data_IF_966868222935
#
_entry.id   IF_966868222935
#
_cell.length_a   1.000
_cell.length_b   1.000
_cell.length_c   1.000
_cell.angle_alpha   90.00
_cell.angle_beta   90.00
_cell.angle_gamma   90.00
#
_symmetry.space_group_name_H-M   'P 1'
#
loop_
_entity.id
_entity.type
_entity.pdbx_description
1 polymer ?
#
# COMPACT_ATOMS: atom_id res chain seq x y z
N UNK A 1 -14.85 15.18 29.07
CA UNK A 1 -15.51 15.20 28.22
C UNK A 1 -14.69 14.55 27.29
N UNK A 2 -15.54 13.67 25.92
CA UNK A 2 -15.40 12.67 24.82
C UNK A 2 -14.17 13.52 24.42
N UNK A 3 -13.14 12.49 23.95
CA UNK A 3 -11.82 12.73 23.31
C UNK A 3 -12.29 13.00 21.62
N UNK A 4 -11.51 13.89 21.72
CA UNK A 4 -12.06 14.48 19.72
C UNK A 4 -10.36 13.73 19.00
N UNK A 5 -10.88 12.59 17.95
CA UNK A 5 -9.70 12.01 17.45
C UNK A 5 -10.16 12.31 15.79
N UNK A 6 -8.90 13.45 15.22
CA UNK A 6 -9.14 13.33 13.91
C UNK A 6 -7.78 12.35 13.36
N UNK A 7 -8.31 12.17 12.00
CA UNK A 7 -7.51 11.07 10.80
C UNK A 7 -7.26 11.63 10.09
N UNK A 8 -5.75 12.17 9.52
CA UNK A 8 -5.62 12.90 8.46
C UNK A 8 -5.07 11.31 7.31
N UNK A 9 -6.52 11.60 6.59
CA UNK A 9 -6.03 10.54 5.53
C UNK A 9 -6.73 9.21 5.49
N UNK A 10 -7.58 8.82 4.77
CA UNK A 10 -8.77 8.26 3.87
C UNK A 10 -8.32 6.84 3.43
N UNK A 11 -7.06 6.41 3.73
CA UNK A 11 -6.34 5.08 2.85
C UNK A 11 -6.94 4.25 4.12
N UNK A 12 -6.41 3.11 3.58
CA UNK A 12 -6.47 1.36 4.14
C UNK A 12 -6.16 1.80 5.55
N UNK A 13 -5.16 1.97 6.03
CA UNK A 13 -5.03 1.94 7.70
C UNK A 13 -6.16 2.96 8.03
N UNK A 14 -5.84 4.69 7.66
CA UNK A 14 -6.78 5.20 8.75
C UNK A 14 -8.44 5.27 8.64
N UNK A 15 -9.07 3.82 7.69
CA UNK A 15 -10.35 3.66 7.70
C UNK A 15 -10.31 2.35 8.03
N UNK A 16 -9.12 1.14 8.31
CA UNK A 16 -9.35 0.59 9.74
C UNK A 16 -9.67 0.89 10.94
N UNK A 17 -8.57 2.20 11.42
CA UNK A 17 -8.54 2.52 12.61
C UNK A 17 -9.82 3.55 12.86
N UNK A 18 -10.61 4.16 11.62
CA UNK A 18 -11.34 4.79 12.27
C UNK A 18 -12.87 3.46 12.25
N UNK A 19 -12.51 2.38 11.62
CA UNK A 19 -13.84 1.38 11.47
C UNK A 19 -13.65 0.71 13.41
N UNK A 20 -12.50 0.39 13.87
CA UNK A 20 -12.18 -0.26 14.99
C UNK A 20 -12.87 0.63 16.24
N UNK A 21 -12.14 2.01 16.00
CA UNK A 21 -12.43 2.53 16.96
C UNK A 21 -14.18 3.09 17.47
N UNK A 22 -14.87 3.14 15.99
CA UNK A 22 -16.23 2.92 16.25
C UNK A 22 -16.76 2.01 16.63
N UNK A 23 -16.29 0.73 16.38
CA UNK A 23 -17.13 -0.52 17.06
C UNK A 23 -16.70 -0.56 19.07
N UNK A 24 -15.73 0.28 18.89
CA UNK A 24 -15.48 1.14 20.47
C UNK A 24 -16.30 1.93 20.96
N UNK A 25 -17.56 2.18 20.19
CA UNK A 25 -18.22 3.44 20.33
C UNK A 25 -17.29 5.08 20.78
N UNK A 26 -16.06 5.10 19.71
CA UNK A 26 -15.23 6.18 20.07
C UNK A 26 -15.27 7.05 18.70
N UNK A 27 -15.65 8.16 18.68
CA UNK A 27 -16.23 8.83 17.76
C UNK A 27 -14.67 9.51 16.96
N UNK A 28 -14.78 9.14 15.72
CA UNK A 28 -13.59 9.94 14.78
C UNK A 28 -14.18 10.23 13.49
N UNK A 29 -13.35 11.12 13.31
CA UNK A 29 -13.41 12.40 12.10
C UNK A 29 -12.33 12.21 11.12
N UNK A 30 -12.38 11.52 9.60
CA UNK A 30 -11.21 10.82 9.04
C UNK A 30 -11.28 12.38 7.79
N UNK A 31 -10.06 12.93 8.07
CA UNK A 31 -10.11 13.97 6.74
C UNK A 31 -9.58 13.40 5.94
N UNK A 32 -9.78 13.60 4.29
CA UNK A 32 -9.69 13.13 2.98
C UNK A 32 -9.59 14.54 1.78
N UNK A 33 -8.42 14.36 1.37
CA UNK A 33 -7.83 15.50 0.28
C UNK A 33 -8.92 15.11 -1.08
N UNK A 34 -9.20 13.49 -1.57
CA UNK A 34 -10.27 13.66 -2.71
C UNK A 34 -11.51 14.19 -2.38
N UNK A 35 -12.09 14.27 -2.98
CA UNK A 35 -13.33 15.15 -4.04
C UNK A 35 -14.67 14.19 -2.80
N UNK A 36 -14.52 12.92 -3.25
CA UNK A 36 -15.54 11.49 -2.61
C UNK A 36 -14.88 10.28 -2.98
N UNK A 37 -14.86 9.19 -2.55
CA UNK A 37 -14.87 7.89 -2.77
C UNK A 37 -14.25 7.16 -3.92
N UNK A 38 -14.61 7.75 -5.42
CA UNK A 38 -14.54 8.05 -6.24
C UNK A 38 -13.68 8.94 -7.11
N UNK A 39 -13.11 9.57 -6.63
CA UNK A 39 -12.72 10.94 -7.24
C UNK A 39 -11.03 9.75 -8.12
N UNK A 40 -10.37 8.50 -7.73
CA UNK A 40 -9.35 8.63 -8.46
C UNK A 40 -9.15 6.55 -8.40
N UNK A 41 -8.97 6.52 -9.28
CA UNK A 41 -8.65 4.71 -8.78
C UNK A 41 -7.56 4.66 -7.98
N UNK A 42 -7.95 3.78 -7.31
CA UNK A 42 -7.14 2.72 -6.45
C UNK A 42 -5.96 2.53 -6.31
N UNK A 43 -5.61 1.98 -7.09
CA UNK A 43 -4.41 0.99 -7.49
C UNK A 43 -4.79 -0.37 -7.92
N UNK A 44 -4.21 -1.35 -7.83
CA UNK A 44 -4.15 -2.98 -8.53
C UNK A 44 -4.66 -3.36 -7.38
N UNK A 45 -4.20 -5.10 -7.27
CA UNK A 45 -4.85 -5.56 -6.22
C UNK A 45 -3.96 -5.74 -5.08
N UNK A 46 -4.13 -6.60 -3.98
CA UNK A 46 -3.56 -6.73 -2.33
C UNK A 46 -4.16 -8.10 -2.11
N UNK A 47 -2.49 -8.69 -2.07
CA UNK A 47 -2.29 -9.90 -0.80
C UNK A 47 -2.43 -9.45 0.30
N UNK A 48 -3.42 -10.15 0.62
CA UNK A 48 -3.90 -9.43 2.53
C UNK A 48 -2.92 -10.38 3.61
N UNK A 49 -2.02 -10.49 4.40
CA UNK A 49 -1.06 -11.25 5.26
C UNK A 49 -2.11 -11.86 5.85
N UNK A 50 -2.47 -13.23 6.43
CA UNK A 50 -2.92 -13.39 7.77
C UNK A 50 -2.51 -12.75 9.38
N UNK A 51 -1.33 -12.25 9.12
CA UNK A 51 -0.50 -12.06 10.32
C UNK A 51 -0.72 -10.26 10.66
N UNK A 52 -1.41 -10.06 9.13
CA UNK A 52 -1.52 -8.43 9.59
C UNK A 52 -2.38 -7.62 8.78
N UNK A 53 -2.88 -7.39 7.68
CA UNK A 53 -3.98 -7.11 7.05
C UNK A 53 -5.43 -7.50 7.42
N UNK A 54 -5.47 -9.06 7.28
CA UNK A 54 -6.30 -10.09 7.76
C UNK A 54 -6.84 -10.26 8.96
N UNK A 55 -5.51 -9.72 9.87
CA UNK A 55 -6.14 -9.42 11.15
C UNK A 55 -6.66 -8.40 11.64
N UNK A 56 -6.12 -7.41 11.31
CA UNK A 56 -6.78 -6.02 10.89
C UNK A 56 -8.11 -5.61 10.51
N UNK A 57 -8.53 -6.59 9.46
CA UNK A 57 -9.87 -7.47 8.89
C UNK A 57 -10.75 -7.84 10.22
N UNK A 58 -10.24 -8.76 11.14
CA UNK A 58 -10.90 -9.57 11.98
C UNK A 58 -10.83 -8.80 13.22
N UNK A 59 -10.35 -7.80 13.44
CA UNK A 59 -10.56 -6.83 14.64
C UNK A 59 -11.58 -5.71 14.11
N UNK A 60 -11.66 -5.53 12.85
CA UNK A 60 -12.67 -4.49 12.22
C UNK A 60 -13.96 -5.09 12.01
N UNK A 61 -14.13 -6.54 12.46
CA UNK A 61 -15.60 -7.22 12.02
C UNK A 61 -15.98 -7.62 10.39
N UNK A 62 -14.98 -7.22 9.54
CA UNK A 62 -14.87 -7.30 8.15
C UNK A 62 -14.42 -8.77 7.75
N UNK A 63 -13.67 -9.99 8.45
CA UNK A 63 -13.32 -11.04 8.41
C UNK A 63 -14.36 -12.09 7.05
N UNK A 64 -15.83 -11.75 7.11
CA UNK A 64 -16.03 -12.29 6.36
C UNK A 64 -17.04 -11.80 5.61
N UNK A 65 -16.81 -10.68 5.31
CA UNK A 65 -16.70 -9.48 4.01
C UNK A 65 -15.41 -9.65 2.93
N UNK A 66 -14.70 -9.54 3.48
CA UNK A 66 -13.81 -9.86 2.83
C UNK A 66 -13.04 -11.53 1.95
N UNK A 67 -13.60 -11.94 2.95
CA UNK A 67 -13.50 -13.76 2.09
C UNK A 67 -14.42 -13.52 0.97
N UNK A 68 -15.75 -13.17 1.25
CA UNK A 68 -16.70 -13.11 -0.24
C UNK A 68 -16.41 -12.33 -1.14
N UNK A 69 -15.56 -11.03 -1.03
CA UNK A 69 -14.91 -10.28 -2.53
C UNK A 69 -13.35 -10.89 -2.22
N UNK A 70 -13.05 -11.32 -1.56
CA UNK A 70 -11.37 -11.85 -2.39
C UNK A 70 -11.15 -12.82 -3.22
N UNK A 71 -10.41 -12.65 -4.16
CA UNK A 71 -9.65 -13.31 -5.09
C UNK A 71 -8.60 -14.46 -5.04
N UNK A 72 -9.00 -15.74 -4.48
CA UNK A 72 -7.86 -17.11 -4.56
C UNK A 72 -6.87 -17.41 -5.50
N UNK A 73 -8.09 -17.06 -6.35
CA UNK A 73 -7.21 -17.75 -7.77
C UNK A 73 -5.95 -16.39 -7.98
N UNK A 74 -6.23 -15.43 -7.77
CA UNK A 74 -5.54 -14.17 -7.72
C UNK A 74 -4.29 -14.30 -7.31
N UNK A 75 -4.49 -15.90 -6.68
CA UNK A 75 -2.41 -15.85 -6.05
C UNK A 75 -1.44 -16.21 -6.68
N UNK A 76 -2.17 -16.63 -7.78
CA UNK A 76 -1.54 -17.09 -8.72
C UNK A 76 -0.09 -16.26 -9.72
N UNK A 77 0.96 -16.92 -9.33
CA UNK A 77 1.92 -15.83 -9.65
C UNK A 77 3.11 -16.62 -10.73
N UNK A 78 3.60 -15.80 -12.12
CA UNK A 78 3.88 -16.31 -13.11
C UNK A 78 5.42 -15.62 -13.08
N UNK A 79 6.40 -16.11 -13.21
CA UNK A 79 7.95 -15.60 -12.93
C UNK A 79 8.23 -15.71 -14.03
N UNK A 80 9.08 -14.56 -15.09
CA UNK A 80 9.37 -14.94 -16.98
C UNK A 80 10.69 -13.89 -16.81
N UNK A 81 11.89 -14.90 -17.97
CA UNK A 81 12.48 -14.04 -18.46
C UNK A 81 12.36 -13.03 -19.46
N UNK A 82 13.06 -12.23 -20.24
CA UNK A 82 12.58 -11.47 -21.22
C UNK A 82 12.58 -11.66 -22.22
N UNK A 83 12.82 -13.41 -22.71
CA UNK A 83 12.83 -14.47 -23.26
C UNK A 83 11.13 -14.78 -23.21
N UNK A 84 10.26 -14.66 -22.78
CA UNK A 84 9.25 -15.28 -22.19
C UNK A 84 9.18 -16.65 -21.46
N UNK A 85 10.66 -17.49 -21.29
CA UNK A 85 10.89 -18.44 -20.91
C UNK A 85 10.46 -18.19 -19.36
N UNK A 86 9.84 -19.23 -18.46
CA UNK A 86 8.57 -19.61 -17.53
C UNK A 86 9.97 -19.60 -16.39
N UNK A 87 10.35 -18.98 -15.14
CA UNK A 87 11.11 -19.09 -14.49
C UNK A 87 10.54 -19.92 -13.39
N UNK A 88 9.34 -19.20 -12.81
CA UNK A 88 8.59 -19.81 -11.59
C UNK A 88 7.07 -19.89 -11.77
N UNK A 89 6.33 -21.14 -11.50
CA UNK A 89 4.92 -20.33 -11.62
C UNK A 89 4.30 -21.17 -10.76
N UNK A 90 3.77 -20.48 -9.79
CA UNK A 90 2.99 -20.68 -8.76
C UNK A 90 1.61 -21.05 -8.53
N UNK A 91 0.81 -21.86 -9.16
CA UNK A 91 -0.61 -22.12 -8.80
C UNK A 91 -1.17 -22.44 -7.70
N UNK A 92 -2.02 -21.55 -6.92
CA UNK A 92 -3.07 -21.93 -6.22
C UNK A 92 -4.07 -23.19 -6.06
N UNK A 93 -3.71 -24.04 -5.05
CA UNK A 93 -4.74 -25.10 -5.13
C UNK A 93 -6.74 -24.86 -5.38
N UNK A 94 -7.26 -25.58 -6.19
CA UNK A 94 -8.49 -24.85 -6.55
C UNK A 94 -9.45 -24.62 -5.39
N UNK A 95 -9.63 -23.47 -4.81
CA UNK A 95 -11.04 -23.76 -3.87
C UNK A 95 -10.13 -23.76 -2.61
N UNK A 96 -9.10 -23.44 -2.48
CA UNK A 96 -8.08 -22.97 -1.23
C UNK A 96 -8.37 -21.68 -0.49
N UNK A 97 -8.10 -21.38 -0.07
CA UNK A 97 -8.09 -19.76 0.81
C UNK A 97 -6.48 -20.42 1.14
N UNK A 98 -5.54 -20.28 0.92
CA UNK A 98 -3.92 -20.62 0.90
C UNK A 98 -3.45 -19.35 1.58
N UNK A 99 -3.59 -18.71 2.44
CA UNK A 99 -3.59 -17.80 2.96
C UNK A 99 -2.81 -16.38 2.72
N UNK A 100 -3.29 -16.39 1.69
CA UNK A 100 -2.95 -14.28 1.36
C UNK A 100 -3.61 -13.95 -0.06
N UNK A 101 -5.12 -14.84 0.06
CA UNK A 101 -5.82 -13.91 -1.44
C UNK A 101 -5.73 -12.86 -1.47
N UNK A 102 -5.78 -12.30 -2.98
CA UNK A 102 -6.24 -11.32 -3.68
C UNK A 102 -7.12 -10.40 -3.63
N UNK A 103 -7.21 -9.12 -3.30
CA UNK A 103 -8.58 -8.09 -3.29
C UNK A 103 -8.48 -7.02 -3.55
N UNK A 104 -8.48 -6.24 -4.89
CA UNK A 104 -8.89 -4.97 -5.20
C UNK A 104 -9.20 -3.98 -4.20
N UNK A 105 -8.02 -2.97 -4.67
CA UNK A 105 -7.50 -2.37 -3.66
C UNK A 105 -9.00 -1.27 -3.36
N UNK A 106 -9.67 -0.77 -4.58
CA UNK A 106 -10.91 -0.15 -4.75
C UNK A 106 -12.00 -1.17 -3.86
N UNK A 107 -12.16 -2.19 -3.96
CA UNK A 107 -12.53 -2.81 -3.22
C UNK A 107 -12.68 -3.21 -1.76
N UNK A 108 -11.02 -2.89 -1.46
CA UNK A 108 -10.65 -3.25 -0.23
C UNK A 108 -11.35 -1.67 0.60
N UNK A 109 -11.17 -1.09 -0.21
CA UNK A 109 -11.14 0.73 0.45
C UNK A 109 -13.01 0.99 0.43
N UNK A 110 -13.91 0.34 -0.38
CA UNK A 110 -14.63 0.29 -0.41
C UNK A 110 -15.82 -0.31 0.83
N UNK A 111 -14.71 -1.52 0.93
CA UNK A 111 -15.49 -2.63 1.66
C UNK A 111 -15.80 -1.57 3.29
N UNK A 112 -14.14 -1.01 3.69
CA UNK A 112 -14.25 -0.16 4.66
C UNK A 112 -15.02 1.08 4.66
N UNK A 113 -15.37 1.59 3.88
CA UNK A 113 -16.29 2.78 3.98
C UNK A 113 -17.69 2.62 3.96
N UNK A 114 -18.15 1.66 3.63
CA UNK A 114 -19.32 0.65 3.36
C UNK A 114 -19.90 0.91 5.11
N UNK A 115 -18.74 0.09 6.19
CA UNK A 115 -18.71 -0.32 7.20
C UNK A 115 -18.67 0.87 8.38
N UNK A 116 -19.02 1.92 7.87
CA UNK A 116 -18.38 3.15 8.19
C UNK A 116 -19.63 4.11 8.42
N UNK A 117 -20.56 5.08 9.31
CA UNK A 117 -21.15 5.96 9.21
C UNK A 117 -20.97 6.72 8.33
N UNK A 118 -22.04 7.04 7.70
CA UNK A 118 -21.86 8.05 6.11
C UNK A 118 -21.23 9.58 6.37
N UNK A 119 -21.25 10.16 7.55
CA UNK A 119 -20.45 11.61 8.13
C UNK A 119 -19.20 10.82 8.73
N UNK A 120 -18.37 9.74 8.92
CA UNK A 120 -17.21 9.27 9.21
C UNK A 120 -16.24 10.60 8.76
N UNK A 121 -16.38 10.00 7.11
CA UNK A 121 -15.31 10.97 5.98
C UNK A 121 -15.57 12.29 6.00
N UNK A 122 -14.91 12.91 5.84
CA UNK A 122 -14.90 14.32 5.58
C UNK A 122 -14.19 14.89 3.97
N UNK A 123 -14.63 15.00 3.32
CA UNK A 123 -13.99 14.74 1.47
C UNK A 123 -13.56 16.21 1.21
N UNK A 124 -12.85 16.45 0.34
CA UNK A 124 -12.26 17.66 0.27
C UNK A 124 -11.57 18.50 1.76
N UNK A 125 -10.72 17.77 2.53
CA UNK A 125 -10.17 18.27 3.65
C UNK A 125 -8.75 18.06 3.35
N UNK A 126 -8.41 18.84 2.68
CA UNK A 126 -6.62 18.18 2.37
C UNK A 126 -5.91 19.28 3.10
N UNK A 127 -5.52 18.66 4.49
CA UNK A 127 -4.65 18.80 5.72
C UNK A 127 -3.56 19.58 5.07
N UNK A 128 -3.13 21.37 5.65
CA UNK A 128 -1.85 21.54 5.48
C UNK A 128 -1.10 22.08 6.17
N UNK A 129 -1.75 22.09 7.50
CA UNK A 129 -0.70 22.23 8.61
C UNK A 129 -1.51 21.71 9.82
N UNK A 130 -0.84 21.72 11.10
CA UNK A 130 -1.28 21.17 12.44
C UNK A 130 -0.53 21.86 13.51
N UNK A 131 -1.43 22.49 14.45
CA UNK A 131 -0.45 23.50 15.36
C UNK A 131 -1.22 23.08 16.50
N UNK A 132 0.11 22.96 17.73
CA UNK A 132 -0.93 22.80 19.07
C UNK A 132 -1.52 23.61 19.50
N UNK A 133 -2.55 23.49 20.46
CA UNK A 133 -3.37 24.36 21.00
C UNK A 133 -2.61 24.95 22.38
N UNK A 134 -2.63 26.36 22.60
CA UNK A 134 -2.66 26.70 24.24
C UNK A 134 -3.14 25.60 25.63
N UNK A 135 -4.43 25.28 24.98
CA UNK A 135 -5.70 24.20 25.98
C UNK A 135 -5.31 22.62 25.84
N UNK A 136 -4.01 22.46 25.01
CA UNK A 136 -4.00 21.29 24.44
C UNK A 136 -4.80 21.02 23.26
N UNK A 137 -4.26 19.72 22.78
CA UNK A 137 -4.48 19.23 21.41
C UNK A 137 -3.78 19.82 20.30
N UNK A 138 -4.51 20.25 19.28
CA UNK A 138 -4.07 20.35 17.79
C UNK A 138 -5.85 21.49 16.90
N UNK A 139 -5.06 22.51 16.32
CA UNK A 139 -5.96 23.41 15.53
C UNK A 139 -5.15 22.65 13.85
N UNK A 140 -5.74 22.14 13.19
CA UNK A 140 -5.99 21.73 12.04
C UNK A 140 -6.44 22.61 10.92
N UNK A 141 -5.43 23.70 9.82
CA UNK A 141 -5.92 24.10 8.94
C UNK A 141 -5.80 23.29 7.63
N UNK A 142 -6.87 23.37 6.72
CA UNK A 142 -7.21 23.06 5.30
C UNK A 142 -6.98 23.73 3.97
N UNK A 143 -6.45 23.20 3.16
CA UNK A 143 -5.90 23.78 1.51
C UNK A 143 -6.93 25.19 1.36
N UNK A 144 -8.21 24.67 1.37
CA UNK A 144 -9.44 25.94 1.44
C UNK A 144 -9.70 27.00 2.51
N UNK A 145 -8.71 27.26 3.45
CA UNK A 145 -8.74 27.99 4.72
C UNK A 145 -9.72 27.55 5.59
N UNK A 146 -10.50 26.35 5.48
CA UNK A 146 -11.12 25.89 6.75
C UNK A 146 -10.50 25.50 8.42
N UNK A 147 -10.85 25.77 9.41
CA UNK A 147 -10.24 25.40 9.98
C UNK A 147 -11.33 24.75 11.47
N UNK A 148 -10.38 23.47 12.15
CA UNK A 148 -10.76 22.37 13.23
C UNK A 148 -10.35 22.23 14.21
N UNK A 149 -10.39 21.96 15.32
CA UNK A 149 -9.48 21.31 16.60
C UNK A 149 -9.77 19.71 17.04
N UNK A 150 -8.78 19.18 17.10
CA UNK A 150 -8.86 18.12 17.88
C UNK A 150 -7.94 18.22 19.14
N UNK A 151 -8.40 16.73 20.06
CA UNK A 151 -7.45 16.55 21.19
C UNK A 151 -6.08 15.39 20.44
N UNK A 152 -6.59 14.44 19.51
CA UNK A 152 -5.51 13.49 19.25
C UNK A 152 -5.61 13.78 17.84
N UNK A 153 -4.66 13.67 17.20
CA UNK A 153 -3.99 13.67 15.37
C UNK A 153 -3.16 12.49 14.98
N UNK A 154 -4.00 11.84 14.06
CA UNK A 154 -3.25 10.61 13.75
C UNK A 154 -2.99 11.01 12.05
N UNK A 155 -1.59 10.69 11.53
CA UNK A 155 -1.08 10.56 10.63
C UNK A 155 -1.57 9.72 9.67
N UNK A 156 -2.46 9.19 8.98
CA UNK A 156 -2.73 8.48 7.89
C UNK A 156 -2.58 9.08 6.36
N UNK A 157 -1.94 10.13 6.45
CA UNK A 157 -1.55 10.85 5.04
C UNK A 157 -0.70 10.70 4.11
N UNK A 158 -0.09 8.96 4.33
CA UNK A 158 0.62 8.81 3.22
C UNK A 158 2.00 9.23 3.13
N UNK A 159 2.96 9.03 1.88
CA UNK A 159 4.13 9.35 1.95
C UNK A 159 4.44 10.56 1.99
N UNK A 160 3.89 11.74 1.74
CA UNK A 160 4.27 13.06 1.73
C UNK A 160 3.41 13.81 2.89
N UNK A 161 3.50 12.71 3.92
CA UNK A 161 2.77 13.32 5.55
C UNK A 161 2.85 14.87 5.79
N UNK A 162 2.26 15.48 6.31
CA UNK A 162 1.76 16.95 7.16
C UNK A 162 2.45 16.78 8.40
N UNK A 163 1.47 15.86 8.58
CA UNK A 163 1.57 15.71 10.03
C UNK A 163 2.99 14.53 10.70
N UNK A 164 3.92 13.69 9.69
CA UNK A 164 5.04 13.86 9.93
C UNK A 164 6.37 14.65 10.29
N UNK A 165 5.98 16.15 10.06
CA UNK A 165 7.03 17.24 10.09
C UNK A 165 6.69 17.29 11.63
N UNK A 166 5.37 17.13 12.21
CA UNK A 166 5.73 17.24 13.45
C UNK A 166 5.87 16.65 14.75
N UNK A 167 7.08 15.30 14.16
CA UNK A 167 7.49 14.48 14.81
C UNK A 167 9.02 14.16 14.29
N UNK A 168 9.23 14.26 13.07
CA UNK A 168 10.59 13.96 12.36
C UNK A 168 10.84 14.98 11.22
N UNK A 169 12.05 15.55 11.10
CA UNK A 169 12.62 15.98 10.04
C UNK A 169 13.19 15.08 8.97
N UNK A 170 12.99 14.17 9.25
CA UNK A 170 13.41 12.37 8.09
C UNK A 170 12.97 13.03 6.55
N UNK A 171 13.94 13.00 5.74
CA UNK A 171 14.44 13.24 4.46
C UNK A 171 13.82 12.13 3.27
N UNK A 172 12.83 11.94 2.74
CA UNK A 172 12.68 10.65 1.71
C UNK A 172 14.22 10.49 0.31
N UNK A 173 14.42 9.31 0.48
CA UNK A 173 15.40 8.56 -0.26
C UNK A 173 14.12 8.60 -1.47
N UNK A 174 14.70 8.49 -2.83
CA UNK A 174 14.46 8.03 -4.32
C UNK A 174 15.12 6.83 -4.08
N UNK A 175 14.34 5.58 -4.49
CA UNK A 175 14.40 4.02 -4.83
C UNK A 175 14.37 3.14 -6.25
N UNK A 176 13.04 3.62 -6.97
CA UNK A 176 13.06 3.57 -7.72
C UNK A 176 12.28 4.26 -8.96
N UNK A 177 11.89 4.08 -10.36
CA UNK A 177 10.71 4.35 -10.47
C UNK A 177 9.97 3.45 -11.44
N UNK A 178 8.64 4.05 -10.67
CA UNK A 178 7.75 3.34 -11.59
C UNK A 178 6.84 3.71 -12.15
N UNK A 179 6.59 2.95 -13.46
CA UNK A 179 5.71 3.74 -14.14
C UNK A 179 4.28 2.68 -14.70
N UNK A 180 3.09 2.86 -14.46
CA UNK A 180 2.06 2.50 -14.32
C UNK A 180 1.25 2.99 -15.88
N UNK A 181 0.63 1.57 -16.11
CA UNK A 181 -0.43 1.79 -17.02
C UNK A 181 -1.73 0.47 -17.50
N UNK A 182 -2.78 0.29 -17.52
CA UNK A 182 -4.05 -0.35 -17.53
C UNK A 182 -4.06 -0.89 -19.24
N UNK A 183 -4.59 -2.16 -19.21
CA UNK A 183 -5.52 -3.04 -20.51
C UNK A 183 -6.40 -2.79 -19.73
N UNK A 184 -8.29 -2.55 -20.31
CA UNK A 184 -8.92 -2.75 -20.27
C UNK A 184 -9.89 -3.78 -20.82
N UNK A 185 -10.64 -4.64 -20.63
CA UNK A 185 -11.73 -5.45 -21.21
C UNK A 185 -10.28 -6.79 -21.85
N UNK A 186 -9.76 -7.60 -20.87
CA UNK A 186 -8.53 -8.21 -21.50
C UNK A 186 -9.10 -9.36 -21.99
N UNK A 187 -9.79 -10.10 -21.60
CA UNK A 187 -10.52 -11.20 -22.12
C UNK A 187 -10.95 -10.85 -23.48
N UNK A 188 -11.92 -9.89 -23.67
CA UNK A 188 -12.70 -9.43 -24.87
C UNK A 188 -11.60 -8.91 -25.78
N UNK A 189 -10.61 -8.29 -25.27
CA UNK A 189 -10.05 -7.52 -26.36
C UNK A 189 -8.85 -7.98 -27.04
N UNK A 190 -8.07 -8.97 -25.71
CA UNK A 190 -6.76 -8.82 -25.59
C UNK A 190 -6.51 -10.47 -25.15
N UNK A 191 -7.14 -11.77 -25.62
CA UNK A 191 -7.46 -13.00 -25.08
C UNK A 191 -6.11 -13.35 -24.79
N UNK A 192 -5.24 -13.69 -26.05
CA UNK A 192 -3.61 -13.81 -25.84
C UNK A 192 -2.82 -13.24 -24.85
N UNK A 193 -3.25 -11.86 -24.03
CA UNK A 193 -2.79 -11.04 -22.97
C UNK A 193 -3.30 -12.02 -21.56
N UNK A 194 -4.88 -12.24 -21.70
CA UNK A 194 -5.03 -12.69 -20.75
C UNK A 194 -4.69 -14.01 -20.29
N UNK A 195 -4.40 -15.00 -21.54
CA UNK A 195 -3.93 -16.20 -21.41
C UNK A 195 -2.41 -16.23 -20.39
N UNK A 196 -1.71 -15.05 -20.92
CA UNK A 196 -0.12 -15.17 -20.41
C UNK A 196 -0.15 -14.56 -19.21
N UNK A 197 -0.82 -13.26 -18.73
CA UNK A 197 -0.90 -13.50 -17.34
C UNK A 197 -1.58 -14.27 -16.39
N UNK A 198 -3.15 -14.77 -16.65
CA UNK A 198 -3.69 -15.75 -16.20
C UNK A 198 -4.54 -14.78 -15.01
N UNK A 199 -4.90 -15.58 -14.20
CA UNK A 199 -5.91 -14.84 -12.66
C UNK A 199 -5.07 -14.22 -11.97
N UNK A 200 -3.87 -14.37 -11.94
CA UNK A 200 -3.18 -13.66 -10.84
C UNK A 200 -2.26 -12.61 -11.20
N UNK A 201 -0.87 -12.61 -10.98
CA UNK A 201 -0.17 -11.76 -11.53
C UNK A 201 1.42 -12.61 -12.07
N UNK A 202 1.89 -11.37 -12.58
CA UNK A 202 2.93 -11.65 -14.15
C UNK A 202 3.97 -11.02 -13.81
N UNK A 203 5.66 -11.48 -13.44
CA UNK A 203 6.17 -11.09 -13.51
C UNK A 203 7.42 -11.08 -14.50
N UNK A 204 7.77 -10.15 -15.33
CA UNK A 204 8.61 -10.42 -16.67
C UNK A 204 10.31 -9.79 -16.17
N UNK A 205 11.01 -10.44 -15.35
CA UNK A 205 12.85 -10.18 -14.97
C UNK A 205 13.59 -9.58 -16.01
N UNK A 206 13.84 -8.72 -16.38
CA UNK A 206 15.25 -8.26 -16.53
C UNK A 206 15.88 -7.47 -15.60
N UNK A 207 17.15 -6.95 -16.36
CA UNK A 207 18.52 -6.34 -16.02
C UNK A 207 17.81 -4.90 -15.45
N UNK A 208 17.96 -5.13 -14.36
CA UNK A 208 17.48 -3.38 -13.40
C UNK A 208 16.12 -3.35 -14.18
N UNK A 209 15.41 -3.86 -14.50
CA UNK A 209 14.12 -3.48 -14.30
C UNK A 209 12.95 -4.50 -14.77
N UNK A 210 11.55 -4.58 -14.26
CA UNK A 210 10.55 -5.66 -14.36
C UNK A 210 9.43 -4.83 -14.80
N UNK A 211 8.73 -5.89 -15.50
CA UNK A 211 7.14 -5.62 -16.55
C UNK A 211 6.53 -6.42 -16.10
N UNK A 212 6.11 -5.90 -14.98
CA UNK A 212 4.82 -6.57 -14.23
C UNK A 212 3.28 -6.84 -14.72
N UNK A 213 2.27 -7.42 -14.74
CA UNK A 213 0.61 -7.50 -15.10
C UNK A 213 0.10 -8.08 -13.59
N UNK A 214 -0.53 -7.29 -13.70
CA UNK A 214 -1.65 -8.01 -12.43
C UNK A 214 -3.28 -7.74 -13.03
N UNK A 215 -3.78 -9.10 -12.86
CA UNK A 215 -5.19 -9.34 -13.44
C UNK A 215 -5.86 -8.46 -12.30
N UNK A 216 -6.47 -7.43 -12.37
CA UNK A 216 -7.97 -7.02 -11.41
C UNK A 216 -9.79 -7.71 -11.66
N UNK A 217 -10.41 -7.49 -10.55
CA UNK A 217 -11.54 -8.49 -10.53
C UNK A 217 -12.58 -7.49 -11.72
N UNK A 218 -12.44 -6.68 -12.40
CA UNK A 218 -13.01 -6.45 -12.98
C UNK A 218 -12.61 -6.46 -14.86
N UNK A 219 -11.64 -7.36 -14.89
CA UNK A 219 -11.34 -7.82 -15.98
C UNK A 219 -10.62 -7.52 -16.49
N UNK A 220 -9.35 -6.30 -15.99
CA UNK A 220 -8.53 -5.43 -16.60
C UNK A 220 -7.59 -5.83 -16.32
N UNK A 221 -6.37 -5.63 -17.17
CA UNK A 221 -4.85 -5.25 -16.68
C UNK A 221 -3.97 -4.08 -15.58
N UNK A 222 -3.38 -4.40 -14.54
CA UNK A 222 -2.88 -3.07 -14.51
C UNK A 222 -1.12 -3.50 -14.80
N UNK A 223 -0.70 -3.08 -15.63
CA UNK A 223 0.35 -3.00 -16.26
C UNK A 223 2.20 -1.87 -15.31
N UNK A 224 2.73 -2.74 -14.78
CA UNK A 224 3.69 -1.82 -14.03
C UNK A 224 5.07 -2.01 -14.65
N UNK A 225 5.77 -1.10 -14.57
CA UNK A 225 7.05 -1.10 -15.61
C UNK A 225 8.06 0.21 -14.11
N UNK A 226 8.63 -1.53 -13.13
CA UNK A 226 10.11 -1.31 -12.52
C UNK A 226 11.10 -0.76 -12.52
N UNK A 227 11.77 0.57 -12.61
CA UNK A 227 13.28 0.96 -13.39
C UNK A 227 14.00 0.94 -11.82
N UNK A 228 15.22 0.28 -12.22
CA UNK A 228 16.41 1.41 -10.73
C UNK A 228 16.41 2.70 -11.44
N UNK A 229 16.19 3.40 -10.13
CA UNK A 229 17.15 4.41 -9.88
C UNK A 229 17.91 5.06 -10.90
N UNK A 230 17.33 5.69 -11.68
CA UNK A 230 18.33 6.81 -12.61
C UNK A 230 18.37 8.05 -12.65
N UNK A 231 19.36 8.76 -12.80
CA UNK A 231 19.26 10.28 -12.96
C UNK A 231 18.21 10.93 -14.62
N UNK A 232 17.48 10.03 -14.99
CA UNK A 232 16.37 10.57 -16.09
C UNK A 232 15.06 11.14 -15.39
N UNK A 233 14.68 12.36 -16.14
CA UNK A 233 13.41 13.01 -16.03
C UNK A 233 12.36 12.39 -16.17
N UNK A 234 11.16 12.25 -15.36
CA UNK A 234 10.42 11.69 -15.08
C UNK A 234 9.26 11.89 -16.80
N UNK A 235 9.27 12.67 -17.17
CA UNK A 235 9.20 13.07 -18.38
C UNK A 235 9.48 12.04 -19.77
N UNK A 236 10.87 11.60 -19.37
CA UNK A 236 11.12 10.70 -20.44
C UNK A 236 10.38 8.94 -20.53
N UNK A 237 9.47 8.99 -19.30
CA UNK A 237 8.60 7.40 -19.22
C UNK A 237 7.39 7.47 -19.53
N UNK A 238 6.76 9.34 -20.34
CA UNK A 238 5.03 9.19 -20.75
C UNK A 238 5.09 8.81 -22.24
N UNK A 239 5.78 8.50 -22.79
CA UNK A 239 5.47 7.93 -24.19
C UNK A 239 5.88 6.14 -23.90
N UNK A 240 4.59 5.55 -24.19
CA UNK A 240 4.86 4.04 -24.89
C UNK A 240 6.13 3.86 -25.32
N UNK A 241 6.64 4.58 -26.61
CA UNK A 241 7.50 4.36 -27.60
C UNK A 241 8.61 4.25 -27.05
N UNK A 242 8.95 5.21 -26.16
CA UNK A 242 9.95 5.15 -25.05
C UNK A 242 10.32 4.37 -24.08
N UNK A 243 9.13 3.77 -23.81
CA UNK A 243 9.25 2.54 -22.82
C UNK A 243 9.26 1.47 -24.01
N UNK A 244 8.75 1.26 -24.92
CA UNK A 244 9.06 -0.12 -25.90
C UNK A 244 10.44 -0.05 -26.05
N UNK A 245 11.35 1.22 -26.43
CA UNK A 245 12.28 1.21 -26.44
C UNK A 245 13.20 0.67 -25.45
N UNK A 246 12.92 0.79 -23.93
CA UNK A 246 13.78 -0.03 -22.91
C UNK A 246 13.44 -1.68 -23.02
N UNK A 247 12.45 -1.51 -23.53
CA UNK A 247 12.34 -3.26 -23.24
C UNK A 247 12.84 -3.70 -25.13
N UNK A 248 13.74 -3.42 -26.26
CA UNK A 248 14.36 -3.77 -27.32
C UNK A 248 14.95 -4.90 -26.56
N UNK A 249 14.23 -6.07 -27.51
CA UNK A 249 15.11 -7.32 -27.70
C UNK A 249 14.15 -8.35 -26.82
N UNK A 250 13.08 -7.69 -25.75
CA UNK A 250 12.37 -8.84 -24.98
C UNK A 250 11.21 -9.65 -26.25
N UNK A 251 10.88 -10.35 -25.68
CA UNK A 251 9.90 -11.65 -27.01
C UNK A 251 8.72 -10.10 -26.65
N UNK A 252 8.09 -10.08 -28.11
CA UNK A 252 6.91 -9.70 -28.48
C UNK A 252 5.31 -10.03 -27.69
N UNK A 253 5.73 -11.09 -27.18
CA UNK A 253 4.22 -11.50 -26.58
C UNK A 253 4.16 -10.03 -25.08
N UNK A 254 5.48 -10.30 -24.43
CA UNK A 254 5.42 -8.80 -23.17
C UNK A 254 5.86 -7.98 -23.32
N UNK A 255 5.82 -7.53 -24.54
CA UNK A 255 5.95 -5.83 -24.84
C UNK A 255 4.72 -5.56 -25.15
N UNK A 256 3.87 -6.15 -26.04
CA UNK A 256 2.34 -6.40 -25.85
C UNK A 256 1.38 -5.86 -25.04
N UNK A 257 2.01 -6.26 -23.60
CA UNK A 257 1.47 -5.22 -21.97
C UNK A 257 1.63 -4.00 -22.55
N UNK A 258 2.77 -3.08 -22.93
CA UNK A 258 2.69 -2.12 -23.39
C UNK A 258 2.21 -1.35 -24.77
N UNK A 259 2.03 -2.00 -25.83
CA UNK A 259 1.54 -1.55 -26.75
C UNK A 259 -0.05 -2.16 -26.49
N UNK A 260 -0.78 -2.99 -25.71
CA UNK A 260 -1.97 -2.62 -25.80
C UNK A 260 -2.43 -1.78 -24.58
N UNK A 261 -1.77 -1.32 -23.45
CA UNK A 261 -1.94 -0.01 -22.75
C UNK A 261 -3.17 0.78 -23.45
N UNK A 262 -4.28 1.62 -22.59
CA UNK A 262 -4.97 2.69 -22.57
C UNK A 262 -4.52 3.56 -22.39
N UNK A 263 -4.63 4.78 -22.95
CA UNK A 263 -3.99 5.96 -22.13
C UNK A 263 -2.56 6.51 -22.27
N UNK A 264 -1.84 7.84 -21.58
CA UNK A 264 -0.71 7.85 -21.26
C UNK A 264 -0.10 7.40 -20.01
N UNK A 265 0.66 6.57 -20.16
CA UNK A 265 2.28 5.67 -18.96
C UNK A 265 2.17 7.30 -18.00
N UNK A 266 1.89 6.79 -16.79
CA UNK A 266 1.85 7.46 -15.56
C UNK A 266 3.31 7.22 -14.88
N UNK A 267 4.38 7.43 -15.16
CA UNK A 267 5.52 7.41 -14.28
C UNK A 267 5.19 8.49 -13.12
N UNK A 268 6.27 7.95 -11.55
CA UNK A 268 6.57 8.11 -10.68
C UNK A 268 7.20 7.77 -9.84
N UNK A 269 8.06 8.40 -9.26
CA UNK A 269 9.26 8.58 -8.11
C UNK A 269 8.67 6.99 -6.97
N UNK A 270 9.38 6.15 -6.53
CA UNK A 270 9.23 5.32 -5.20
C UNK A 270 9.75 5.80 -4.41
N UNK A 271 9.78 6.48 -3.67
CA UNK A 271 10.37 6.94 -2.33
C UNK A 271 10.66 6.13 -1.23
N UNK A 272 11.57 6.39 -0.17
CA UNK A 272 11.36 5.30 0.99
C UNK A 272 11.87 5.98 2.02
N UNK A 273 11.81 5.98 3.36
CA UNK A 273 12.16 6.30 4.76
C UNK A 273 13.18 6.02 4.88
N UNK A 274 14.24 6.25 5.48
CA UNK A 274 15.81 5.29 6.25
C UNK A 274 15.13 4.40 6.83
N UNK A 275 15.84 3.45 6.99
CA UNK A 275 15.31 2.11 7.65
C UNK A 275 15.28 2.71 9.61
N UNK A 276 15.03 1.88 10.12
CA UNK A 276 14.98 2.55 11.57
C UNK A 276 14.39 3.71 12.08
N UNK A 277 14.18 4.75 10.97
CA UNK A 277 13.19 5.90 11.94
C UNK A 277 12.56 5.89 12.58
N UNK A 278 12.89 6.49 13.81
CA UNK A 278 12.50 6.91 15.10
C UNK A 278 11.63 8.24 15.30
N UNK A 279 10.81 8.36 16.25
CA UNK A 279 10.68 9.96 16.68
C UNK A 279 10.55 10.02 18.39
N UNK A 280 10.55 10.86 19.20
CA UNK A 280 9.88 11.15 20.20
C UNK A 280 8.86 11.52 20.22
N UNK A 281 8.24 10.29 21.07
CA UNK A 281 6.50 10.68 21.63
C UNK A 281 6.13 11.87 21.59
N UNK A 282 5.28 12.57 21.32
CA UNK A 282 4.26 13.69 21.40
C UNK A 282 3.06 13.52 21.78
N UNK A 283 2.84 14.87 22.95
CA UNK A 283 0.98 14.38 23.17
C UNK A 283 0.49 14.73 22.19
N UNK A 284 -0.44 14.10 21.79
CA UNK A 284 -1.90 13.83 20.96
C UNK A 284 -1.38 14.25 19.71
N UNK A 285 0.08 13.56 19.37
CA UNK A 285 -0.29 12.84 17.93
C UNK A 285 0.99 11.69 17.80
N UNK A 286 0.37 10.61 16.37
CA UNK A 286 1.31 10.13 15.72
C UNK A 286 0.88 10.12 14.84
N UNK A 287 1.64 8.54 14.39
CA UNK A 287 1.67 8.80 12.57
C UNK A 287 1.16 6.76 12.18
N UNK A 288 0.43 6.00 11.49
CA UNK A 288 0.27 5.39 10.51
C UNK A 288 1.04 4.87 9.75
N UNK A 289 0.87 3.99 9.10
CA UNK A 289 1.38 3.56 7.73
C UNK A 289 2.30 4.42 6.92
N UNK A 290 2.04 4.46 5.53
CA UNK A 290 3.38 5.21 4.82
C UNK A 290 3.94 6.65 5.55
N UNK A 291 2.76 7.20 6.34
CA UNK A 291 3.13 8.06 6.92
C UNK A 291 4.53 7.90 8.00
N UNK A 292 4.50 6.79 8.80
CA UNK A 292 4.70 6.65 9.79
C UNK A 292 6.39 5.49 9.35
N UNK A 293 5.88 4.84 8.19
CA UNK A 293 7.19 3.93 7.59
C UNK A 293 7.18 3.41 6.35
N UNK A 294 7.15 4.34 5.47
CA UNK A 294 7.19 4.42 3.80
C UNK A 294 8.56 3.55 3.46
N UNK A 295 8.06 2.72 3.01
CA UNK A 295 9.11 1.82 2.93
C UNK A 295 8.98 1.10 1.05
N UNK A 296 10.30 0.68 0.13
CA UNK A 296 9.85 0.57 -1.27
C UNK A 296 8.44 -0.95 -1.10
N UNK A 297 7.92 -0.80 -2.45
CA UNK A 297 6.01 -1.66 -2.42
C UNK A 297 6.48 -3.27 -2.73
N UNK A 298 7.02 -3.70 -2.03
CA UNK A 298 7.48 -5.22 -2.09
C UNK A 298 6.12 -6.07 -1.42
N UNK A 299 4.80 -5.74 -1.17
CA UNK A 299 3.80 -6.24 -0.58
C UNK A 299 3.67 -5.63 0.81
N UNK A 300 3.83 -4.89 1.53
CA UNK A 300 3.96 -5.22 2.87
C UNK A 300 3.41 -4.22 2.96
N UNK A 301 3.27 -2.70 2.56
CA UNK A 301 2.81 -1.01 3.23
C UNK A 301 1.39 -1.19 3.33
N UNK A 302 0.68 -2.11 2.33
CA UNK A 302 -0.91 -1.62 3.02
C UNK A 302 -1.44 -2.33 4.16
N UNK A 303 -0.82 -3.45 3.87
CA UNK A 303 -0.74 -5.13 5.18
C UNK A 303 -0.41 -3.94 6.79
N UNK A 304 1.00 -3.72 6.51
CA UNK A 304 1.20 -3.22 7.63
C UNK A 304 0.67 -1.79 8.43
N UNK A 305 -0.23 -0.77 7.17
CA UNK A 305 -0.46 -0.12 7.45
C UNK A 305 -2.06 -0.37 8.13
N UNK A 306 -2.90 -0.95 7.71
CA UNK A 306 -3.70 -1.71 8.09
C UNK A 306 -3.31 -2.13 9.92
N UNK A 307 -2.90 -3.09 9.90
CA UNK A 307 -2.30 -3.41 11.03
C UNK A 307 -1.99 -2.55 12.09
N UNK A 308 -1.45 -1.42 11.56
CA UNK A 308 -1.06 0.53 12.72
C UNK A 308 -2.56 0.40 13.37
N UNK A 309 -3.62 0.59 12.00
CA UNK A 309 -5.04 0.78 12.33
C UNK A 309 -5.18 0.46 13.55
N UNK A 310 -5.53 -1.27 13.26
CA UNK A 310 -6.08 -2.26 14.53
C UNK A 310 -5.19 -1.44 15.85
N UNK A 311 -3.87 -1.90 15.67
CA UNK A 311 -2.90 -1.83 17.15
C UNK A 311 -3.28 -0.75 17.90
N UNK A 312 -3.19 0.60 17.57
CA UNK A 312 -3.60 1.83 17.64
C UNK A 312 -5.16 1.85 18.31
N UNK A 313 -5.85 1.61 17.64
CA UNK A 313 -7.23 1.45 17.82
C UNK A 313 -7.09 0.86 19.26
N UNK A 314 -6.59 -0.60 19.29
CA UNK A 314 -6.61 -1.54 20.51
C UNK A 314 -6.36 -0.79 21.78
N UNK A 315 -5.40 -0.23 21.69
CA UNK A 315 -4.63 0.85 22.50
C UNK A 315 -5.31 2.07 23.17
N UNK A 316 -6.03 2.62 21.86
CA UNK A 316 -6.84 4.21 22.33
C UNK A 316 -8.37 3.39 23.25
N UNK A 317 -8.95 2.67 22.67
CA UNK A 317 -9.72 1.96 23.37
C UNK A 317 -9.79 1.02 24.71
N UNK A 318 -8.48 0.54 25.10
CA UNK A 318 -7.96 0.15 26.45
C UNK A 318 -7.98 1.14 27.49
N UNK A 319 -7.18 2.55 26.86
CA UNK A 319 -6.90 3.76 27.84
C UNK A 319 -7.68 4.75 27.34
N UNK A 320 -9.11 4.75 27.37
CA UNK A 320 -9.54 5.80 27.04
C UNK A 320 -9.54 7.18 28.08
N UNK A 321 -8.89 7.06 29.40
CA UNK A 321 -8.48 8.27 30.34
C UNK A 321 -7.21 8.50 29.90
N UNK A 322 -6.46 8.18 29.09
CA UNK A 322 -4.60 8.48 28.72
C UNK A 322 -4.49 8.00 27.19
N UNK A 323 -4.83 8.94 26.52
CA UNK A 323 -4.40 8.58 24.91
C UNK A 323 -2.96 8.43 24.15
N UNK A 324 -1.99 9.86 25.62
CA UNK A 324 -0.58 9.77 25.18
C UNK A 324 -0.03 8.10 25.67
N UNK A 325 -0.94 7.64 26.88
CA UNK A 325 0.26 6.45 27.02
C UNK A 325 -0.51 5.35 26.11
N UNK A 326 -1.25 5.11 25.53
CA UNK A 326 -1.67 4.30 24.21
C UNK A 326 -0.66 4.71 23.12
N UNK A 327 -0.82 5.86 22.95
CA UNK A 327 0.61 6.13 21.62
C UNK A 327 1.73 5.83 22.12
N UNK A 328 2.18 6.42 23.05
CA UNK A 328 3.40 5.78 23.31
C UNK A 328 3.45 4.21 23.58
N UNK A 329 3.24 3.70 23.71
CA UNK A 329 2.94 1.61 23.40
C UNK A 329 2.63 1.31 22.55
N UNK A 330 1.74 2.15 21.36
CA UNK A 330 1.52 1.52 19.91
C UNK A 330 3.17 1.99 19.13
N UNK A 331 3.59 3.01 19.27
CA UNK A 331 4.78 3.51 18.86
C UNK A 331 5.96 2.55 19.31
N UNK A 332 6.52 2.37 20.23
CA UNK A 332 7.52 1.40 20.73
C UNK A 332 6.70 -0.12 19.68
N UNK A 333 5.87 -0.63 19.72
CA UNK A 333 5.45 -1.90 19.14
C UNK A 333 5.60 -1.59 17.75
N UNK A 334 5.14 -0.32 16.84
CA UNK A 334 5.54 -0.45 15.77
C UNK A 334 6.63 0.15 15.45
N UNK A 335 7.51 1.24 15.75
CA UNK A 335 9.40 0.43 15.75
C UNK A 335 9.58 -0.68 15.52
N UNK A 336 9.19 -1.48 16.94
CA UNK A 336 10.09 -2.62 16.73
C UNK A 336 9.78 -3.60 15.54
N UNK A 337 8.40 -3.66 15.47
CA UNK A 337 7.81 -4.67 14.35
C UNK A 337 8.21 -3.86 13.03
N UNK A 338 7.74 -2.51 12.66
CA UNK A 338 8.68 -2.12 10.87
C UNK A 338 9.99 -2.51 10.45
N UNK A 339 11.09 -2.73 11.59
CA UNK A 339 12.52 -2.58 11.19
C UNK A 339 12.61 -3.47 10.89
N UNK A 340 12.43 -4.64 10.33
CA UNK A 340 13.32 -5.75 9.87
C UNK A 340 12.25 -5.65 8.95
N UNK A 341 10.89 -5.44 9.17
CA UNK A 341 10.17 -5.49 7.35
C UNK A 341 10.71 -4.45 6.50
N UNK A 342 10.96 -3.45 7.23
CA UNK A 342 11.78 -2.07 6.30
C UNK A 342 13.18 -2.93 5.59
N UNK A 343 14.25 -3.53 6.48
CA UNK A 343 15.17 -3.97 6.03
C UNK A 343 15.21 -5.27 4.75
N UNK A 344 14.09 -5.67 4.92
CA UNK A 344 13.66 -6.88 3.94
C UNK A 344 13.06 -6.22 2.62
N UNK A 345 11.95 -5.48 2.50
CA UNK A 345 11.60 -4.37 1.38
C UNK A 345 12.46 -3.80 0.39
N UNK A 346 13.72 -3.46 1.61
CA UNK A 346 14.60 -2.54 1.11
C UNK A 346 15.20 -3.65 0.30
N UNK A 347 15.84 -5.02 0.78
CA UNK A 347 16.47 -6.17 -0.06
C UNK A 347 16.05 -6.32 -1.01
N UNK A 348 14.72 -6.44 -0.79
CA UNK A 348 13.80 -7.35 -1.72
C UNK A 348 14.00 -6.50 -3.43
N UNK A 349 13.28 -5.26 -2.72
CA UNK A 349 13.83 -3.84 -4.13
C UNK A 349 14.85 -4.06 -4.48
N UNK A 350 16.22 -4.08 -4.18
CA UNK A 350 17.20 -4.31 -4.64
C UNK A 350 17.58 -5.14 -5.27
N UNK A 351 17.16 -6.40 -5.42
CA UNK A 351 17.10 -7.60 -5.55
C UNK A 351 16.69 -7.39 -6.81
N UNK A 352 15.48 -7.39 -6.95
CA UNK A 352 14.44 -7.27 -7.66
C UNK A 352 14.97 -6.36 -9.29
N UNK A 353 15.88 -5.36 -8.72
CA UNK A 353 16.21 -4.25 -9.60
C UNK A 353 17.81 -4.52 -9.69
N UNK A 354 18.13 -5.55 -9.47
CA UNK A 354 19.40 -5.85 -10.20
C UNK A 354 19.76 -6.30 -11.54
N UNK A 355 21.31 -6.45 -11.88
CA UNK A 355 21.74 -7.34 -12.94
C UNK A 355 21.17 -8.85 -12.18
N UNK A 356 21.43 -9.30 -11.49
CA UNK A 356 21.55 -10.64 -11.23
C UNK A 356 20.02 -11.07 -10.81
N UNK A 357 18.82 -10.10 -11.05
CA UNK A 357 17.20 -10.11 -10.26
C UNK A 357 17.02 -11.30 -10.60
N UNK A 358 16.97 -12.25 -12.60
CA UNK A 358 16.36 -13.46 -12.22
C UNK A 358 16.71 -14.63 -11.91
N UNK A 359 17.48 -14.48 -11.73
CA UNK A 359 18.76 -15.25 -10.84
C UNK A 359 18.36 -15.58 -9.28
N UNK A 360 18.29 -13.91 -8.31
CA UNK A 360 17.97 -14.45 -7.44
C UNK A 360 16.49 -14.57 -6.63
N UNK A 361 15.83 -14.16 -7.23
CA UNK A 361 14.36 -14.12 -7.33
C UNK A 361 14.25 -15.83 -7.99
N UNK A 362 14.65 -16.17 -8.86
CA UNK A 362 14.30 -17.69 -8.81
C UNK A 362 14.86 -17.98 -7.26
N UNK A 363 16.10 -17.99 -6.69
CA UNK A 363 16.60 -18.47 -5.76
C UNK A 363 15.69 -18.25 -4.83
N UNK A 364 15.18 -17.27 -4.37
CA UNK A 364 14.22 -16.37 -3.62
C UNK A 364 12.89 -17.44 -3.22
N UNK A 365 12.46 -17.92 -4.43
CA UNK A 365 10.91 -18.25 -4.23
C UNK A 365 11.49 -19.79 -4.55
N UNK A 366 12.82 -20.17 -4.47
CA UNK A 366 12.71 -21.58 -4.59
C UNK A 366 13.29 -22.70 -3.12
N UNK A 367 13.40 -21.28 -2.17
CA UNK A 367 14.24 -21.65 -1.11
C UNK A 367 13.14 -22.63 -0.12
N UNK A 368 13.56 -23.95 0.36
CA UNK A 368 12.70 -24.29 1.04
C UNK A 368 12.45 -23.29 2.36
N UNK A 369 11.65 -23.07 2.82
CA UNK A 369 11.04 -22.73 3.98
C UNK A 369 11.98 -23.22 5.03
N UNK A 370 13.02 -21.93 5.32
CA UNK A 370 13.79 -22.88 6.87
C UNK A 370 12.66 -22.85 8.16
N UNK A 371 12.65 -24.22 8.86
CA UNK A 371 12.19 -24.57 10.04
C UNK A 371 11.79 -23.35 10.40
N UNK A 372 10.93 -22.78 11.16
CA UNK A 372 10.78 -21.83 12.09
C UNK A 372 11.52 -22.34 13.47
N UNK A 373 12.47 -21.63 13.91
CA UNK A 373 13.55 -21.98 15.08
C UNK A 373 12.70 -22.01 16.63
N UNK A 374 12.40 -23.35 16.67
CA UNK A 374 11.91 -23.82 17.90
C UNK A 374 12.92 -22.89 18.71
N UNK A 375 12.28 -22.18 19.77
CA UNK A 375 12.83 -21.52 20.73
C UNK A 375 11.73 -21.69 22.28
#
# INVERSE_FOLDING_TARGET
MRTRIAIAGGGLGGLTLARILHRHGIDTVVYDREASRSARPQGGALDLHPESGQLALAEAGLAGRFRSEARPDGEEHRILDPTGRVLVHHEPQPGSFSGRPEIDRSALRDLLLDSLPGDTVAWRHRLVAATPRPDGGWELTFHDGRRTSCDVLIGADGARSVVRSLLTDVELSYVATLVELNVEDVDQRHPDLAELVGPGNLWCVGVNQILAAQRLGDGSLRVGISLRAEDRPLDSYRSKRALLDLFAGWNPRLTALIEAAEGAPTPRLIEAMPIGTRWTSRPGVTLIGDAAHLMPPVGEGANQAMLDGAELAGHLAANPGDPNSAIRTYEEAMFSRIHPIAEMSARVQAMMLSPTAAEDIVRFFTRPAEPARAD
#
